data_IF_829910584148
#
_entry.id   IF_829910584148
#
_cell.length_a   1.000
_cell.length_b   1.000
_cell.length_c   1.000
_cell.angle_alpha   90.00
_cell.angle_beta   90.00
_cell.angle_gamma   90.00
#
_symmetry.space_group_name_H-M   'P 1'
#
loop_
_entity.id
_entity.type
_entity.pdbx_description
1 polymer ?
#
# COMPACT_ATOMS: atom_id res chain seq x y z
N UNK A 1 -49.28 -35.73 -9.76
CA UNK A 1 -47.83 -36.22 -8.62
C UNK A 1 -47.01 -35.73 -9.49
N UNK A 2 -46.60 -36.93 -10.48
CA UNK A 2 -45.35 -36.87 -11.55
C UNK A 2 -44.72 -35.11 -11.83
N UNK A 3 -46.12 -34.08 -12.35
CA UNK A 3 -45.31 -33.15 -12.62
C UNK A 3 -45.07 -31.75 -11.52
N UNK A 4 -46.52 -32.34 -10.17
CA UNK A 4 -45.54 -31.39 -8.87
C UNK A 4 -44.53 -31.65 -8.85
N UNK A 5 -44.07 -33.18 -9.09
CA UNK A 5 -42.49 -33.34 -8.50
C UNK A 5 -41.57 -32.81 -9.51
N UNK A 6 -41.84 -33.30 -10.74
CA UNK A 6 -40.46 -32.08 -11.85
C UNK A 6 -40.41 -30.81 -11.65
N UNK A 7 -41.72 -30.01 -11.11
CA UNK A 7 -41.84 -28.78 -10.88
C UNK A 7 -40.70 -27.98 -9.77
N UNK A 8 -40.71 -29.28 -8.55
CA UNK A 8 -39.95 -29.37 -7.01
C UNK A 8 -38.55 -29.88 -7.60
N UNK A 9 -37.80 -30.47 -8.83
CA UNK A 9 -37.09 -30.51 -8.67
C UNK A 9 -36.30 -29.35 -9.86
N UNK A 10 -36.83 -28.89 -10.79
CA UNK A 10 -36.79 -27.52 -11.50
C UNK A 10 -36.23 -26.63 -10.52
N UNK A 11 -37.20 -26.33 -8.84
CA UNK A 11 -37.12 -25.39 -8.32
C UNK A 11 -35.75 -25.30 -7.59
N UNK A 12 -35.69 -27.03 -7.42
CA UNK A 12 -34.25 -26.93 -6.26
C UNK A 12 -32.91 -26.89 -7.31
N UNK A 13 -32.65 -26.98 -8.59
CA UNK A 13 -31.75 -26.86 -9.37
C UNK A 13 -31.84 -25.88 -9.56
N UNK A 14 -32.63 -24.67 -10.00
CA UNK A 14 -32.91 -23.05 -10.17
C UNK A 14 -31.84 -22.77 -8.53
N UNK A 15 -32.24 -23.23 -7.81
CA UNK A 15 -31.48 -22.87 -5.89
C UNK A 15 -30.31 -22.92 -6.23
N UNK A 16 -29.62 -24.12 -6.89
CA UNK A 16 -28.55 -24.70 -6.12
C UNK A 16 -27.55 -23.76 -7.81
N UNK A 17 -27.80 -23.67 -8.86
CA UNK A 17 -27.16 -23.17 -10.06
C UNK A 17 -26.99 -21.36 -9.46
N UNK A 18 -28.30 -20.85 -8.73
CA UNK A 18 -28.35 -19.10 -8.48
C UNK A 18 -27.44 -19.17 -6.97
N UNK A 19 -27.06 -20.01 -6.12
CA UNK A 19 -26.25 -20.72 -4.63
C UNK A 19 -25.29 -20.34 -5.22
N UNK A 20 -24.83 -21.45 -6.74
CA UNK A 20 -23.25 -21.45 -6.60
C UNK A 20 -22.76 -20.19 -7.63
N UNK A 21 -23.70 -19.50 -8.60
CA UNK A 21 -23.39 -18.41 -9.59
C UNK A 21 -22.86 -17.01 -8.07
N UNK A 22 -24.30 -17.17 -7.08
CA UNK A 22 -23.98 -15.88 -5.74
C UNK A 22 -22.34 -16.58 -4.97
N UNK A 23 -22.25 -17.70 -4.97
CA UNK A 23 -21.04 -17.35 -4.33
C UNK A 23 -19.61 -17.50 -4.81
N UNK A 24 -19.89 -17.98 -6.40
CA UNK A 24 -18.94 -17.51 -7.18
C UNK A 24 -18.74 -15.58 -7.38
N UNK A 25 -19.62 -14.90 -7.56
CA UNK A 25 -19.95 -13.71 -7.12
C UNK A 25 -19.48 -12.60 -6.38
N UNK A 26 -19.62 -13.57 -4.82
CA UNK A 26 -19.28 -12.80 -3.44
C UNK A 26 -17.89 -13.46 -3.60
N UNK A 27 -17.50 -14.47 -4.06
CA UNK A 27 -16.33 -14.96 -3.81
C UNK A 27 -15.03 -13.84 -5.33
N UNK A 28 -15.73 -13.21 -6.17
CA UNK A 28 -15.18 -12.12 -7.18
C UNK A 28 -14.96 -10.82 -6.36
N UNK A 29 -16.26 -10.60 -5.49
CA UNK A 29 -16.40 -9.27 -4.76
C UNK A 29 -15.56 -9.20 -3.65
N UNK A 30 -15.70 -10.46 -2.78
CA UNK A 30 -14.45 -11.05 -2.01
C UNK A 30 -13.14 -10.42 -2.16
N UNK A 31 -12.53 -10.88 -2.98
CA UNK A 31 -11.24 -11.00 -3.88
C UNK A 31 -10.89 -9.52 -4.29
N UNK A 32 -11.63 -8.77 -3.78
CA UNK A 32 -11.29 -7.05 -4.54
C UNK A 32 -10.81 -6.23 -3.42
N UNK A 33 -11.13 -7.07 -2.25
CA UNK A 33 -10.68 -6.70 -1.39
C UNK A 33 -9.43 -6.86 -0.07
N UNK A 34 -8.40 -6.14 -0.58
CA UNK A 34 -7.01 -6.57 0.45
C UNK A 34 -6.46 -5.11 0.39
N UNK A 35 -6.17 -4.75 -1.03
CA UNK A 35 -5.45 -3.40 -1.61
C UNK A 35 -6.20 -3.14 -2.56
N UNK A 36 -5.37 -2.05 -3.06
CA UNK A 36 -6.30 -0.96 -4.14
C UNK A 36 -6.16 -1.71 -5.68
N UNK A 37 -7.03 -1.70 -6.27
CA UNK A 37 -6.44 -2.17 -7.76
C UNK A 37 -5.86 -1.03 -8.45
N UNK A 38 -5.32 0.17 -8.27
CA UNK A 38 -4.34 1.07 -8.97
C UNK A 38 -3.06 1.07 -8.53
N UNK A 39 -3.47 0.39 -6.93
CA UNK A 39 -1.72 0.04 -6.47
C UNK A 39 -1.32 -0.97 -6.68
N UNK A 40 -1.83 -1.98 -7.21
CA UNK A 40 -1.72 -3.37 -7.60
C UNK A 40 -0.94 -3.22 -9.25
N UNK A 41 -1.73 -2.19 -10.01
CA UNK A 41 -1.58 -1.71 -11.25
C UNK A 41 -0.06 -1.43 -11.31
N UNK A 42 0.01 -0.11 -10.59
CA UNK A 42 1.59 0.50 -10.32
C UNK A 42 2.90 -0.64 -9.98
N UNK A 43 2.22 -1.40 -9.03
CA UNK A 43 2.95 -2.57 -9.04
C UNK A 43 3.49 -3.31 -9.81
N UNK A 44 2.58 -3.51 -10.79
CA UNK A 44 2.76 -4.55 -11.77
C UNK A 44 3.51 -3.74 -12.88
N UNK A 45 3.06 -2.46 -13.36
CA UNK A 45 4.00 -1.68 -14.07
C UNK A 45 5.22 -1.43 -13.70
N UNK A 46 5.70 -1.34 -12.99
CA UNK A 46 7.02 -1.10 -12.24
C UNK A 46 8.40 -2.35 -12.03
N UNK A 47 7.40 -3.79 -11.25
CA UNK A 47 8.20 -5.04 -11.11
C UNK A 47 7.48 -6.19 -11.93
N UNK A 48 6.97 -6.22 -12.64
CA UNK A 48 6.56 -6.58 -14.00
C UNK A 48 5.09 -7.61 -13.44
N UNK A 49 4.24 -8.44 -13.82
CA UNK A 49 3.41 -9.45 -13.60
C UNK A 49 3.38 -10.15 -12.41
N UNK A 50 4.08 -9.95 -11.57
CA UNK A 50 4.32 -10.82 -10.19
C UNK A 50 2.82 -10.56 -9.59
N UNK A 51 2.28 -11.50 -8.75
CA UNK A 51 1.27 -11.43 -7.93
C UNK A 51 1.13 -11.01 -6.77
N UNK A 52 0.78 -9.43 -6.72
CA UNK A 52 0.97 -8.74 -5.87
C UNK A 52 -0.47 -8.57 -4.79
N UNK A 53 -1.52 -9.63 -5.19
CA UNK A 53 -2.54 -8.85 -4.37
C UNK A 53 -2.58 -10.11 -3.29
N UNK A 54 -1.51 -10.61 -2.95
CA UNK A 54 -1.32 -12.11 -1.84
C UNK A 54 -0.47 -11.60 -1.00
N UNK A 55 0.19 -10.62 -1.01
CA UNK A 55 1.32 -9.90 -0.29
C UNK A 55 0.80 -9.94 1.38
N UNK A 56 0.45 -10.71 2.40
CA UNK A 56 0.53 -11.04 3.56
C UNK A 56 1.66 -10.40 5.01
N UNK A 57 2.50 -10.82 4.44
CA UNK A 57 3.84 -10.50 4.68
C UNK A 57 4.87 -9.71 4.82
N UNK A 58 5.42 -9.30 5.17
CA UNK A 58 6.10 -7.98 4.37
C UNK A 58 7.52 -8.46 3.20
N UNK A 59 8.02 -9.65 3.88
CA UNK A 59 9.28 -10.69 3.58
C UNK A 59 8.40 -11.16 1.92
N UNK A 60 7.74 -11.79 2.06
CA UNK A 60 7.26 -11.55 0.37
C UNK A 60 7.10 -10.35 -0.70
N UNK A 61 6.82 -9.28 0.01
CA UNK A 61 6.75 -7.79 -0.63
C UNK A 61 8.17 -7.44 -0.84
N UNK A 62 8.60 -7.47 -0.07
CA UNK A 62 9.79 -7.26 -0.64
C UNK A 62 10.91 -8.02 -1.49
N UNK A 63 10.79 -9.47 -1.08
CA UNK A 63 11.27 -10.61 -2.22
C UNK A 63 10.49 -10.12 -3.34
N UNK A 64 9.18 -9.96 -3.55
CA UNK A 64 8.40 -9.37 -5.23
C UNK A 64 9.10 -7.87 -5.65
N UNK A 65 9.67 -7.10 -4.90
CA UNK A 65 10.05 -5.48 -4.89
C UNK A 65 11.66 -5.92 -5.78
N UNK A 66 12.57 -7.07 -5.58
CA UNK A 66 13.59 -8.01 -5.65
C UNK A 66 14.58 -7.08 -5.26
N UNK A 67 14.07 -6.43 -3.38
CA UNK A 67 15.46 -5.99 -2.81
C UNK A 67 16.32 -6.69 -2.48
N UNK A 68 17.47 -5.86 -2.88
CA UNK A 68 19.23 -7.21 -2.96
C UNK A 68 20.12 -6.38 -2.04
N UNK A 69 19.65 -5.30 -1.18
CA UNK A 69 20.42 -4.80 -0.55
C UNK A 69 21.05 -4.11 -0.91
N UNK A 70 21.07 -2.66 -0.40
CA UNK A 70 21.98 -1.46 -0.12
C UNK A 70 21.20 -0.40 -0.78
N UNK A 71 20.68 0.28 0.46
CA UNK A 71 19.89 1.66 0.50
C UNK A 71 20.12 2.29 1.52
N UNK A 72 21.65 1.94 1.85
CA UNK A 72 21.71 2.55 3.76
C UNK A 72 22.04 4.25 3.62
N UNK A 73 22.52 4.72 2.68
CA UNK A 73 23.17 6.13 2.28
C UNK A 73 21.98 6.71 2.41
N UNK A 74 20.97 6.12 1.26
CA UNK A 74 19.86 6.93 0.61
C UNK A 74 18.69 6.86 2.59
N UNK A 75 18.19 6.08 3.06
CA UNK A 75 17.35 5.85 3.51
C UNK A 75 18.32 6.60 4.85
N UNK A 76 19.83 6.63 5.34
CA UNK A 76 19.56 7.08 6.01
C UNK A 76 19.42 9.24 6.30
N UNK A 77 20.05 9.82 4.76
CA UNK A 77 19.35 10.79 5.14
C UNK A 77 17.78 11.24 4.69
N UNK A 78 16.90 10.59 3.70
CA UNK A 78 15.75 10.28 4.18
C UNK A 78 15.07 10.14 5.60
N UNK A 79 15.68 9.34 6.61
CA UNK A 79 15.29 9.08 7.52
C UNK A 79 15.05 10.05 8.72
N UNK A 80 16.74 10.84 8.80
CA UNK A 80 16.87 11.80 9.23
C UNK A 80 16.08 13.03 9.29
N UNK A 81 16.01 13.64 8.06
CA UNK A 81 15.33 14.37 6.99
C UNK A 81 13.76 14.31 7.34
N UNK A 82 13.32 13.33 7.59
CA UNK A 82 11.82 12.75 7.99
C UNK A 82 11.38 13.14 9.22
N UNK A 83 12.25 12.55 9.90
CA UNK A 83 12.21 12.93 11.10
C UNK A 83 12.08 14.31 11.88
N UNK A 84 13.05 14.77 11.48
CA UNK A 84 12.87 15.83 11.74
C UNK A 84 11.86 17.20 11.31
N UNK A 85 11.44 16.91 10.25
CA UNK A 85 10.07 17.69 9.83
C UNK A 85 8.76 16.62 10.10
N UNK A 86 8.71 15.75 10.58
CA UNK A 86 7.58 15.36 11.23
C UNK A 86 7.84 15.86 12.98
N UNK A 87 8.69 15.75 13.46
CA UNK A 87 8.79 16.82 14.91
C UNK A 87 8.35 18.06 14.54
N UNK A 88 8.50 18.91 13.42
CA UNK A 88 8.22 20.19 12.93
C UNK A 88 6.82 20.93 13.43
N UNK A 89 6.23 19.56 12.40
CA UNK A 89 4.91 19.23 11.58
C UNK A 89 4.44 19.54 13.28
N UNK A 90 4.51 18.19 14.51
CA UNK A 90 4.02 18.13 15.65
C UNK A 90 4.05 18.60 16.49
N UNK A 91 4.95 19.92 16.17
CA UNK A 91 5.00 20.86 17.13
C UNK A 91 3.97 22.16 17.00
N UNK A 92 4.38 22.64 15.86
CA UNK A 92 3.27 23.51 14.94
C UNK A 92 1.40 23.06 15.12
N UNK A 93 1.42 21.68 15.21
CA UNK A 93 0.09 21.33 15.15
C UNK A 93 -0.35 21.09 16.67
N UNK A 94 0.43 20.76 17.65
CA UNK A 94 0.25 20.75 19.25
C UNK A 94 0.00 22.51 19.60
N UNK A 95 0.92 23.09 18.85
CA UNK A 95 0.55 24.22 19.21
C UNK A 95 -0.53 25.71 19.01
N UNK A 96 -0.79 24.65 17.70
CA UNK A 96 -2.08 25.37 16.61
C UNK A 96 -3.48 24.87 17.11
N UNK A 97 -3.25 23.73 18.29
CA UNK A 97 -4.42 23.00 18.90
C UNK A 97 -5.07 22.16 17.27
N UNK A 98 -4.59 21.83 16.77
CA UNK A 98 -4.70 21.22 15.66
C UNK A 98 -4.30 19.54 15.91
N UNK A 99 -5.26 18.49 15.27
CA UNK A 99 -5.06 17.34 15.09
C UNK A 99 -3.81 16.88 14.42
N UNK A 100 -2.81 15.93 14.94
CA UNK A 100 -2.25 14.87 14.61
C UNK A 100 -1.99 14.09 14.46
N UNK A 101 -2.08 13.59 12.87
CA UNK A 101 -2.28 12.44 12.59
C UNK A 101 -1.20 11.12 12.53
N UNK A 102 -1.35 9.90 12.13
CA UNK A 102 -0.34 8.94 11.75
C UNK A 102 0.17 9.26 10.51
N UNK A 103 -1.18 9.27 9.35
CA UNK A 103 -1.43 9.42 8.20
C UNK A 103 0.09 11.02 7.63
N UNK A 104 -0.23 11.87 8.55
CA UNK A 104 0.69 12.99 8.20
C UNK A 104 2.30 12.70 8.15
N UNK A 105 2.67 11.81 9.20
CA UNK A 105 4.12 11.42 9.39
C UNK A 105 4.33 10.40 7.94
N UNK A 106 3.13 9.83 7.61
CA UNK A 106 3.30 9.27 6.38
C UNK A 106 3.50 9.87 5.18
N UNK A 107 2.69 10.90 5.18
CA UNK A 107 2.90 12.33 4.29
C UNK A 107 4.15 12.77 3.53
N UNK A 108 4.60 12.94 4.94
CA UNK A 108 5.97 13.93 5.05
C UNK A 108 7.04 12.78 5.16
N UNK A 109 7.09 11.34 5.18
CA UNK A 109 8.13 10.61 4.68
C UNK A 109 7.93 10.47 3.22
N UNK A 110 7.19 10.10 3.06
CA UNK A 110 6.58 10.08 1.38
C UNK A 110 7.14 11.26 0.09
N UNK A 111 6.80 12.67 1.10
CA UNK A 111 7.58 13.59 0.79
C UNK A 111 9.11 13.44 0.33
N UNK A 112 9.12 13.20 1.23
CA UNK A 112 11.46 13.18 1.54
C UNK A 112 11.63 12.13 0.79
N UNK A 113 11.14 11.17 0.25
CA UNK A 113 11.65 10.42 -0.55
C UNK A 113 11.46 10.17 -1.71
N UNK A 114 10.51 11.52 -2.22
CA UNK A 114 10.05 12.02 -3.42
C UNK A 114 10.96 13.01 -3.67
N UNK A 115 11.23 14.14 -2.58
CA UNK A 115 12.54 15.20 -2.84
C UNK A 115 14.07 14.58 -3.21
N UNK A 116 14.40 13.48 -2.45
CA UNK A 116 15.38 12.89 -2.15
C UNK A 116 15.35 12.32 -3.66
N UNK A 117 14.67 11.28 -3.97
CA UNK A 117 14.94 10.49 -5.80
C UNK A 117 14.90 12.05 -7.03
N UNK A 118 13.94 12.94 -6.42
CA UNK A 118 14.06 14.03 -7.92
C UNK A 118 15.63 14.60 -7.62
N UNK A 119 15.66 15.19 -6.49
CA UNK A 119 17.12 15.40 -6.35
C UNK A 119 18.39 14.64 -7.43
N UNK A 120 18.47 13.61 -6.42
CA UNK A 120 19.69 12.37 -7.01
C UNK A 120 18.80 11.73 -8.21
N UNK A 121 17.91 12.20 -9.37
CA UNK A 121 17.68 11.49 -10.20
C UNK A 121 17.58 10.12 -9.82
N UNK A 122 16.99 9.54 -8.86
CA UNK A 122 16.45 8.24 -9.10
C UNK A 122 15.14 7.66 -9.69
N UNK A 123 15.84 6.81 -10.66
CA UNK A 123 14.14 5.73 -11.19
C UNK A 123 12.98 5.96 -10.45
N UNK A 124 11.70 5.56 -10.53
CA UNK A 124 10.79 6.05 -9.88
C UNK A 124 10.79 4.93 -8.94
N UNK A 125 11.02 3.34 -9.69
CA UNK A 125 10.70 1.72 -9.46
C UNK A 125 11.89 1.82 -7.95
N UNK A 126 13.00 2.44 -7.93
CA UNK A 126 14.02 2.55 -6.98
C UNK A 126 12.82 3.27 -5.93
N UNK A 127 12.46 4.99 -6.25
CA UNK A 127 11.64 5.34 -5.04
C UNK A 127 10.81 4.75 -4.31
N UNK A 128 9.43 3.43 -5.27
CA UNK A 128 8.94 2.79 -4.45
C UNK A 128 9.63 1.99 -3.95
N UNK A 129 10.55 1.37 -3.74
CA UNK A 129 11.46 0.43 -3.04
C UNK A 129 11.74 1.51 -1.75
N UNK A 130 12.49 2.57 -2.10
CA UNK A 130 13.06 3.49 -1.23
C UNK A 130 11.77 4.21 -0.05
N UNK A 131 10.40 4.11 -0.61
CA UNK A 131 8.91 4.35 0.17
C UNK A 131 8.65 3.29 1.30
N UNK A 132 8.93 1.99 1.05
CA UNK A 132 8.28 1.27 1.82
C UNK A 132 9.38 0.89 2.32
N UNK A 133 10.96 0.98 2.64
CA UNK A 133 11.95 0.83 3.15
C UNK A 133 11.81 1.80 4.38
N UNK A 134 11.96 3.25 4.03
CA UNK A 134 11.66 4.32 4.98
C UNK A 134 10.41 3.91 6.03
N UNK A 135 8.82 3.86 5.53
CA UNK A 135 8.10 3.29 6.62
C UNK A 135 8.03 2.58 7.41
N UNK A 136 9.02 1.53 7.00
CA UNK A 136 9.25 0.11 7.46
C UNK A 136 10.56 0.00 8.70
N UNK A 137 10.98 1.53 8.63
CA UNK A 137 12.26 1.64 9.53
C UNK A 137 11.99 1.89 10.96
N UNK A 138 12.47 1.36 11.93
CA UNK A 138 12.07 0.83 13.19
C UNK A 138 12.12 2.48 13.69
N UNK A 139 12.81 3.40 13.64
CA UNK A 139 12.62 5.30 13.58
C UNK A 139 11.09 5.73 13.36
N UNK A 140 11.07 5.29 12.25
CA UNK A 140 9.49 6.31 11.58
C UNK A 140 8.73 5.10 11.95
N UNK A 141 8.59 3.88 12.59
CA UNK A 141 7.67 2.66 13.00
C UNK A 141 6.88 3.50 14.08
N UNK A 142 7.89 3.81 15.65
CA UNK A 142 8.19 4.14 16.41
C UNK A 142 7.40 5.61 16.67
N UNK A 143 7.24 6.72 15.62
CA UNK A 143 6.82 7.80 15.27
C UNK A 143 5.36 7.84 15.01
N UNK A 144 5.23 6.55 14.36
CA UNK A 144 4.00 7.07 13.36
C UNK A 144 3.36 6.06 14.34
N UNK A 145 3.21 4.90 15.02
CA UNK A 145 2.50 4.36 15.92
C UNK A 145 3.20 3.58 16.97
N UNK A 146 3.79 3.22 18.62
CA UNK A 146 4.12 1.98 19.02
C UNK A 146 3.07 0.80 18.20
N UNK A 147 3.74 -0.31 18.24
CA UNK A 147 3.01 -1.65 18.02
C UNK A 147 2.59 -1.73 16.28
N UNK A 148 2.92 -0.96 15.43
CA UNK A 148 2.69 -1.14 14.06
C UNK A 148 3.29 -2.65 13.80
N UNK A 149 2.20 -3.32 12.88
CA UNK A 149 2.16 -4.66 12.83
C UNK A 149 2.85 -4.40 11.49
N UNK A 150 3.54 -5.70 11.04
CA UNK A 150 3.61 -5.86 9.20
C UNK A 150 2.46 -5.38 8.16
N UNK A 151 1.76 -5.92 8.59
CA UNK A 151 0.57 -6.19 7.93
C UNK A 151 0.13 -4.69 7.49
N UNK A 152 -0.07 -3.44 8.59
CA UNK A 152 -0.82 -2.46 8.66
C UNK A 152 0.53 -1.83 7.49
N UNK A 153 1.70 -1.92 7.94
CA UNK A 153 2.76 -1.28 6.58
C UNK A 153 2.77 -1.35 5.69
N UNK A 154 2.41 -2.48 5.08
CA UNK A 154 1.87 -3.21 3.61
C UNK A 154 0.40 -2.50 3.09
N UNK A 155 -0.24 -2.29 4.23
CA UNK A 155 -2.05 -1.38 4.11
C UNK A 155 -2.01 0.01 3.42
N UNK A 156 -0.78 0.70 4.68
CA UNK A 156 -0.22 1.81 4.54
C UNK A 156 0.56 2.04 3.42
N UNK A 157 1.77 1.30 2.64
CA UNK A 157 2.32 1.35 1.92
C UNK A 157 1.17 1.14 0.37
N UNK A 158 -0.06 0.09 0.29
CA UNK A 158 -0.57 0.12 -0.88
C UNK A 158 -2.07 1.64 -0.77
N UNK A 159 -1.92 1.88 0.46
CA UNK A 159 -3.19 2.76 0.09
C UNK A 159 -2.24 4.10 -0.20
N UNK A 160 -1.28 4.45 0.01
CA UNK A 160 -0.46 5.40 0.00
C UNK A 160 0.22 5.43 -1.73
N UNK A 161 0.50 3.94 -2.23
CA UNK A 161 1.17 4.39 -3.14
C UNK A 161 0.88 5.08 -5.00
N UNK A 162 -0.51 5.15 -4.83
CA UNK A 162 -1.04 6.17 -6.13
C UNK A 162 -0.57 7.40 -5.94
N UNK A 163 -0.93 8.36 -4.95
CA UNK A 163 -1.12 9.32 -4.41
C UNK A 163 0.38 10.09 -4.58
N UNK A 164 1.42 8.80 -3.95
CA UNK A 164 3.15 9.14 -4.08
C UNK A 164 3.83 8.94 -5.61
N UNK A 165 3.22 8.36 -6.98
CA UNK A 165 3.27 8.28 -7.78
C UNK A 165 2.80 9.66 -8.86
N UNK A 166 1.88 9.91 -8.53
CA UNK A 166 1.45 11.13 -8.58
C UNK A 166 2.08 12.42 -8.55
N UNK A 167 2.32 12.27 -7.67
CA UNK A 167 3.36 13.61 -6.66
C UNK A 167 4.77 13.27 -7.29
N UNK A 168 5.11 12.22 -7.27
CA UNK A 168 6.67 11.94 -8.09
C UNK A 168 6.66 12.19 -9.33
N UNK A 169 5.83 12.08 -10.21
CA UNK A 169 5.39 12.23 -11.49
C UNK A 169 5.03 13.68 -12.26
N UNK A 170 4.41 14.75 -11.03
CA UNK A 170 4.26 16.15 -11.22
C UNK A 170 5.47 16.31 -10.70
N UNK A 171 6.43 15.87 -9.65
CA UNK A 171 7.65 17.33 -9.33
C UNK A 171 8.72 16.56 -10.25
N UNK A 172 9.18 15.66 -10.91
CA UNK A 172 9.90 15.16 -12.38
C UNK A 172 9.65 15.67 -13.21
N UNK A 173 8.49 16.08 -13.79
CA UNK A 173 8.13 16.76 -15.19
C UNK A 173 8.50 18.43 -15.32
N UNK A 174 8.67 19.05 -14.10
CA UNK A 174 9.19 20.75 -13.72
C UNK A 174 10.57 20.37 -13.55
#
# INVERSE_FOLDING_TARGET
MKILLIILILLIIFFVVKYLVNKKRNLIEDIETEYSIESISILKKYFGAKNFFQNKDLKDLKNKLAIKSDYKNELSEIIETSIHKINIQYEHNINSNKPYTNLNSLKTCGNEVIDYCINEKISIKKAIVLLLLTINTEEIKDIVNEDIEDEEIIEDFYSFLPTFIEKYNLKNAN
#
